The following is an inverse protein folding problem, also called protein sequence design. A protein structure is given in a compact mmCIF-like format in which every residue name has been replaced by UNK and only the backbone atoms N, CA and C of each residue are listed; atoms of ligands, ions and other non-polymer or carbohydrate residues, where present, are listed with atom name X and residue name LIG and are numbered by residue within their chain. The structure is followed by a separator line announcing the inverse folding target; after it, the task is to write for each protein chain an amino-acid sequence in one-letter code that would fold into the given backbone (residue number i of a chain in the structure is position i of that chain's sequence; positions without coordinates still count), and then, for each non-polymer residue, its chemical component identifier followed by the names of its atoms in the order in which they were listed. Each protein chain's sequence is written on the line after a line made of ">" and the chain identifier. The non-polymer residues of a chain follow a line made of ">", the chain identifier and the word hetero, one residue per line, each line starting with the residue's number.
data_IF_436567964765
#
_entry.id   IF_436567964765
#
_cell.length_a   1.000
_cell.length_b   1.000
_cell.length_c   1.000
_cell.angle_alpha   90.00
_cell.angle_beta   90.00
_cell.angle_gamma   90.00
#
_symmetry.space_group_name_H-M   'P 1'
#
loop_
_entity.id
_entity.type
_entity.pdbx_description
1 polymer ?
#
# COMPACT_ATOMS: atom_id res chain seq x y z
N UNK A 1 14.30 -30.33 -6.00
CA UNK A 1 13.95 -29.38 -5.78
C UNK A 1 12.41 -30.06 -5.06
N UNK A 2 12.16 -28.94 -4.02
CA UNK A 2 11.12 -29.47 -2.71
C UNK A 2 9.97 -28.72 -3.46
N UNK A 3 8.52 -29.68 -3.11
CA UNK A 3 7.27 -29.08 -3.15
C UNK A 3 6.93 -27.66 -2.03
N UNK A 4 6.08 -26.90 -2.43
CA UNK A 4 6.11 -25.64 -1.64
C UNK A 4 5.35 -25.90 -0.20
N UNK A 5 4.62 -27.06 -0.20
CA UNK A 5 3.16 -27.55 0.16
C UNK A 5 3.40 -28.32 1.17
N UNK A 6 4.14 -29.52 1.09
CA UNK A 6 4.76 -30.71 1.79
C UNK A 6 6.16 -30.89 1.54
N UNK A 7 7.23 -30.23 1.48
CA UNK A 7 8.09 -30.17 1.63
C UNK A 7 9.45 -31.70 0.66
N UNK A 8 8.24 -32.43 0.34
CA UNK A 8 8.30 -33.67 -0.43
C UNK A 8 9.71 -33.40 -1.75
N UNK A 9 10.80 -34.03 -2.00
CA UNK A 9 11.81 -33.77 -2.95
C UNK A 9 10.95 -34.17 -4.12
N UNK A 10 10.84 -33.44 -5.41
CA UNK A 10 10.31 -33.73 -6.59
C UNK A 10 11.32 -33.58 -7.30
N UNK A 11 11.07 -34.54 -8.74
CA UNK A 11 12.13 -34.21 -9.66
C UNK A 11 11.94 -32.83 -10.75
N UNK A 12 13.06 -32.66 -11.34
CA UNK A 12 13.20 -31.24 -12.27
C UNK A 12 12.25 -31.29 -13.52
N UNK A 13 11.19 -30.86 -13.65
CA UNK A 13 9.99 -30.14 -14.63
C UNK A 13 8.89 -30.92 -13.90
N UNK A 14 8.88 -31.60 -12.55
CA UNK A 14 7.25 -32.18 -12.33
C UNK A 14 6.11 -31.40 -12.26
N UNK A 15 4.79 -31.13 -13.32
CA UNK A 15 4.33 -30.12 -13.06
C UNK A 15 3.02 -30.33 -11.84
N UNK A 16 3.20 -31.48 -10.96
CA UNK A 16 2.46 -31.66 -10.02
C UNK A 16 3.38 -32.43 -9.10
N UNK A 17 2.45 -32.42 -7.22
CA UNK A 17 3.83 -33.18 -6.74
C UNK A 17 2.55 -33.84 -6.32
N UNK A 18 3.61 -35.90 -6.82
CA UNK A 18 2.93 -36.81 -6.75
C UNK A 18 2.93 -37.25 -5.14
N UNK A 19 3.00 -36.19 -4.33
CA UNK A 19 2.67 -36.67 -2.22
C UNK A 19 1.63 -35.99 -2.12
N UNK A 20 1.20 -34.47 -2.59
CA UNK A 20 0.16 -33.70 -2.68
C UNK A 20 -0.95 -33.11 -3.46
N UNK A 21 -0.59 -33.77 -4.83
CA UNK A 21 -1.47 -33.19 -6.22
C UNK A 21 -0.96 -31.68 -5.97
N UNK A 22 -0.59 -30.58 -5.52
CA UNK A 22 -0.20 -29.54 -5.67
C UNK A 22 0.25 -29.65 -6.85
N UNK A 23 -0.38 -28.40 -7.49
CA UNK A 23 0.29 -28.48 -8.99
C UNK A 23 1.02 -27.55 -8.82
N UNK A 24 2.29 -27.75 -9.22
CA UNK A 24 3.96 -27.42 -9.46
C UNK A 24 4.05 -26.21 -10.51
N UNK A 25 3.21 -25.27 -11.55
CA UNK A 25 2.97 -24.99 -11.96
C UNK A 25 3.14 -23.74 -11.43
N UNK A 26 4.21 -23.30 -10.73
CA UNK A 26 4.01 -21.87 -10.35
C UNK A 26 3.53 -21.01 -11.29
N UNK A 27 2.80 -19.95 -10.89
CA UNK A 27 2.47 -19.11 -11.53
C UNK A 27 3.97 -18.08 -12.42
N UNK A 28 4.18 -18.85 -13.19
CA UNK A 28 5.63 -18.28 -14.02
C UNK A 28 4.91 -16.33 -13.94
N UNK A 29 5.79 -15.13 -14.13
CA UNK A 29 6.08 -13.31 -14.03
C UNK A 29 4.81 -12.92 -14.63
N UNK A 30 4.36 -14.05 -15.71
CA UNK A 30 3.38 -13.69 -16.80
C UNK A 30 2.02 -13.50 -16.12
N UNK A 31 1.69 -15.00 -15.17
CA UNK A 31 0.71 -14.22 -14.40
C UNK A 31 0.43 -12.95 -13.43
N UNK A 32 1.06 -12.71 -13.02
CA UNK A 32 1.64 -11.27 -12.56
C UNK A 32 1.03 -10.20 -13.11
N UNK A 33 1.87 -10.30 -14.58
CA UNK A 33 1.50 -9.24 -15.74
C UNK A 33 0.08 -9.23 -16.23
N UNK A 34 -0.25 -10.32 -16.44
CA UNK A 34 -1.84 -10.76 -16.54
C UNK A 34 -2.77 -10.16 -15.83
N UNK A 35 -2.97 -10.27 -14.21
CA UNK A 35 -3.43 -9.42 -13.03
C UNK A 35 -2.96 -8.10 -13.36
N UNK A 36 -2.43 -7.66 -13.65
CA UNK A 36 -1.78 -6.45 -13.62
C UNK A 36 -2.08 -5.35 -14.75
N UNK A 37 -2.22 -6.27 -15.99
CA UNK A 37 -3.01 -5.79 -17.36
C UNK A 37 -4.53 -5.91 -17.10
N UNK A 38 -5.21 -6.76 -16.41
CA UNK A 38 -6.53 -6.48 -16.54
C UNK A 38 -7.27 -5.07 -15.51
N UNK A 39 -6.52 -4.83 -14.73
CA UNK A 39 -6.69 -3.72 -13.46
C UNK A 39 -7.02 -2.47 -13.89
N UNK A 40 -5.98 -2.00 -15.46
CA UNK A 40 -5.60 -0.97 -16.21
C UNK A 40 -4.78 -0.24 -15.61
N UNK A 41 -3.75 -1.05 -14.91
CA UNK A 41 -2.82 -0.25 -14.37
C UNK A 41 -1.80 0.01 -15.36
N UNK A 42 -0.60 1.17 -15.15
CA UNK A 42 0.14 1.14 -16.30
C UNK A 42 1.01 2.03 -15.56
N UNK A 43 2.17 1.45 -16.12
CA UNK A 43 3.52 1.71 -16.06
C UNK A 43 3.98 1.54 -14.57
N UNK A 44 5.01 1.68 -14.30
CA UNK A 44 5.40 1.22 -12.41
C UNK A 44 5.48 -0.23 -12.34
N UNK A 45 6.20 -0.75 -14.07
CA UNK A 45 6.71 -2.19 -13.18
C UNK A 45 7.89 -2.45 -12.46
N UNK A 46 8.95 -1.53 -12.25
CA UNK A 46 10.07 -1.40 -11.96
C UNK A 46 9.22 -1.35 -10.02
N UNK A 47 8.59 -0.52 -10.01
CA UNK A 47 8.25 0.47 -8.28
C UNK A 47 7.46 -1.09 -7.90
N UNK A 48 6.82 -1.55 -8.72
CA UNK A 48 5.89 -2.79 -8.11
C UNK A 48 6.88 -3.72 -8.36
N UNK A 49 7.79 -4.56 -8.86
CA UNK A 49 8.74 -5.32 -8.92
C UNK A 49 9.79 -4.96 -7.80
N UNK A 50 9.95 -4.16 -7.66
CA UNK A 50 10.45 -4.21 -6.02
C UNK A 50 9.64 -3.74 -4.62
N UNK A 51 8.25 -3.84 -4.59
CA UNK A 51 7.65 -3.97 -3.79
C UNK A 51 7.02 -5.33 -3.86
N UNK A 52 7.46 -6.44 -4.92
CA UNK A 52 6.87 -7.69 -5.19
C UNK A 52 7.56 -8.52 -4.33
N UNK A 53 9.06 -8.01 -5.23
CA UNK A 53 10.57 -8.61 -3.92
C UNK A 53 10.28 -8.35 -2.20
N UNK A 54 10.11 -7.27 -2.00
CA UNK A 54 10.10 -7.03 -0.33
C UNK A 54 8.98 -8.03 -0.10
N UNK A 55 7.62 -8.54 -0.73
CA UNK A 55 6.73 -9.01 -0.18
C UNK A 55 7.54 -10.84 -0.21
N UNK A 56 8.09 -10.73 -1.15
CA UNK A 56 8.37 -12.31 -1.32
C UNK A 56 9.55 -12.40 -0.33
N UNK A 57 10.70 -11.25 0.11
CA UNK A 57 11.40 -11.36 1.60
C UNK A 57 10.67 -11.78 2.41
N UNK A 58 9.75 -10.36 2.86
CA UNK A 58 8.79 -10.74 3.84
C UNK A 58 7.88 -12.55 4.01
N UNK A 59 7.69 -12.99 3.09
CA UNK A 59 6.78 -13.95 3.02
C UNK A 59 8.50 -15.17 3.23
N UNK A 60 9.55 -14.77 3.11
CA UNK A 60 10.86 -15.61 3.53
C UNK A 60 10.96 -15.46 4.79
N UNK A 61 10.58 -14.65 5.88
CA UNK A 61 10.73 -14.56 7.23
C UNK A 61 11.79 -13.67 7.15
N UNK A 62 11.78 -12.55 6.08
CA UNK A 62 12.74 -11.29 6.10
C UNK A 62 12.26 -10.31 6.28
N UNK A 63 11.62 -9.25 7.33
CA UNK A 63 10.65 -8.41 7.71
C UNK A 63 11.28 -6.96 6.66
N UNK A 64 10.43 -6.29 6.35
CA UNK A 64 10.40 -5.14 5.39
C UNK A 64 9.57 -3.94 5.67
N UNK A 65 10.92 -3.06 5.34
CA UNK A 65 9.42 -1.73 5.23
C UNK A 65 10.03 -1.49 4.20
N UNK A 66 8.94 -0.67 3.25
CA UNK A 66 9.28 0.06 2.00
C UNK A 66 8.33 1.62 2.50
N UNK A 67 8.82 2.34 2.16
CA UNK A 67 8.18 3.97 2.09
C UNK A 67 8.03 4.45 0.65
N UNK A 68 7.04 4.73 -0.04
CA UNK A 68 6.71 5.57 -1.29
C UNK A 68 6.50 6.71 -0.70
N UNK A 69 7.50 7.67 -1.49
CA UNK A 69 7.52 9.15 -1.37
C UNK A 69 7.22 9.91 -2.79
N UNK A 70 6.39 10.51 -3.13
CA UNK A 70 5.89 11.51 -3.87
C UNK A 70 5.00 12.60 -4.03
N UNK A 71 4.70 13.06 -5.04
CA UNK A 71 3.79 14.46 -5.01
C UNK A 71 2.30 13.69 -4.91
N UNK A 72 1.45 14.45 -5.01
CA UNK A 72 0.08 14.26 -4.61
C UNK A 72 -0.54 14.09 -6.21
N UNK A 73 -1.40 12.96 -6.50
CA UNK A 73 -2.08 12.44 -7.34
C UNK A 73 -1.06 11.62 -8.31
N UNK A 74 0.39 11.46 -8.31
CA UNK A 74 1.12 10.53 -8.69
C UNK A 74 1.09 9.19 -9.28
N UNK A 75 0.11 8.38 -7.86
CA UNK A 75 -0.42 7.06 -8.23
C UNK A 75 -0.14 6.38 -6.82
N UNK A 76 0.75 6.93 -5.87
CA UNK A 76 0.97 5.60 -4.96
C UNK A 76 0.20 5.07 -4.24
N UNK A 77 -0.88 5.09 -4.02
CA UNK A 77 -2.46 4.67 -3.69
C UNK A 77 -2.53 3.42 -4.76
N UNK A 78 -2.68 3.89 -6.08
CA UNK A 78 -2.85 3.24 -7.30
C UNK A 78 -1.60 1.60 -7.12
N UNK A 79 -0.30 1.91 -6.84
CA UNK A 79 0.97 0.84 -6.71
C UNK A 79 0.44 0.42 -5.39
N UNK A 80 -0.03 0.42 -4.15
CA UNK A 80 0.21 -0.05 -3.09
C UNK A 80 -1.54 -1.00 -3.38
N UNK A 81 -2.39 -0.26 -4.30
CA UNK A 81 -3.55 -1.45 -4.33
C UNK A 81 -3.30 -2.68 -5.02
N UNK A 82 -2.56 -2.57 -6.40
CA UNK A 82 -1.90 -3.60 -6.79
C UNK A 82 -1.05 -4.62 -6.49
N UNK A 83 -0.23 -4.11 -5.30
CA UNK A 83 0.20 -4.87 -4.51
C UNK A 83 -0.45 -5.78 -3.11
N UNK A 84 -1.50 -4.93 -3.35
CA UNK A 84 -2.53 -5.39 -1.95
C UNK A 84 -3.43 -6.91 -2.79
N UNK A 85 -3.83 -6.67 -4.00
CA UNK A 85 -3.98 -7.90 -4.89
C UNK A 85 -2.87 -8.79 -5.07
N UNK A 86 -1.80 -8.52 -5.06
CA UNK A 86 -0.37 -9.71 -5.36
C UNK A 86 -0.23 -10.05 -3.83
N UNK A 87 -0.65 -9.49 -2.79
CA UNK A 87 -0.83 -10.32 -1.56
C UNK A 87 -1.43 -11.30 -1.51
N UNK A 88 -2.61 -10.75 -1.64
CA UNK A 88 -3.61 -11.64 -1.33
C UNK A 88 -3.87 -12.46 -2.20
N UNK A 89 -3.50 -12.59 -2.99
CA UNK A 89 -3.18 -13.92 -4.33
C UNK A 89 -2.04 -15.27 -3.44
N UNK A 90 -1.19 -14.25 -2.89
CA UNK A 90 0.36 -15.45 -2.21
C UNK A 90 -0.09 -15.76 -0.69
N UNK A 91 -1.69 -15.41 -0.56
CA UNK A 91 -2.12 -15.99 0.94
C UNK A 91 -1.46 -15.15 1.48
N UNK A 92 -1.35 -13.84 2.12
CA UNK A 92 -0.73 -13.03 3.00
C UNK A 92 -2.25 -12.03 3.32
N UNK A 93 -1.73 -12.14 4.78
CA UNK A 93 -3.44 -11.26 5.20
C UNK A 93 -2.71 -9.62 5.27
N UNK A 94 -3.45 -8.96 4.52
CA UNK A 94 -3.55 -7.55 4.07
C UNK A 94 -4.43 -6.65 5.11
N UNK A 95 -3.72 -5.41 6.00
CA UNK A 95 -4.22 -4.57 6.55
C UNK A 95 -3.65 -3.46 5.99
N UNK A 96 -4.79 -2.34 5.72
CA UNK A 96 -4.83 -1.47 5.36
C UNK A 96 -5.31 0.33 6.21
N UNK A 97 -4.59 0.70 6.69
CA UNK A 97 -5.10 2.21 7.45
C UNK A 97 -4.42 3.53 6.48
N UNK A 98 -5.17 4.40 6.73
CA UNK A 98 -5.02 6.13 6.64
C UNK A 98 -4.69 6.64 7.82
N UNK A 99 -3.58 7.25 7.73
CA UNK A 99 -3.40 8.25 8.48
C UNK A 99 -4.50 9.42 8.54
N UNK A 100 -4.79 10.14 9.11
CA UNK A 100 -6.43 11.00 9.28
C UNK A 100 -5.48 12.64 9.19
N UNK A 101 -5.76 12.94 8.52
CA UNK A 101 -6.03 14.73 8.32
C UNK A 101 -6.55 15.23 8.98
N UNK A 102 -6.12 15.73 9.97
CA UNK A 102 -6.85 16.80 10.78
C UNK A 102 -6.09 16.70 11.77
N UNK A 103 -6.84 18.17 13.36
CA UNK A 103 -6.64 17.92 14.43
C UNK A 103 -7.58 17.11 15.51
N UNK A 104 -7.17 15.97 16.07
CA UNK A 104 -8.20 15.47 16.69
C UNK A 104 -7.96 13.90 16.75
N UNK A 105 -7.27 13.43 16.02
CA UNK A 105 -7.08 11.97 15.66
C UNK A 105 -6.68 11.61 17.20
N UNK A 106 -7.12 10.77 17.96
CA UNK A 106 -6.35 9.64 18.99
C UNK A 106 -4.99 9.66 18.59
N UNK A 107 -4.07 9.10 19.82
CA UNK A 107 -2.69 8.47 19.79
C UNK A 107 -3.17 7.30 19.18
N UNK A 108 -2.37 6.77 18.49
CA UNK A 108 -1.58 5.76 17.80
C UNK A 108 -2.94 5.41 16.64
N UNK A 109 -3.82 6.21 16.77
CA UNK A 109 -5.20 6.05 15.48
C UNK A 109 -4.76 4.75 14.88
N UNK A 110 -4.39 4.35 13.46
CA UNK A 110 -3.91 4.03 12.64
C UNK A 110 -3.42 2.89 12.83
N UNK A 111 -2.79 2.45 13.66
CA UNK A 111 -2.40 0.90 14.87
C UNK A 111 -3.56 0.48 15.37
N UNK A 112 -4.68 1.57 15.57
CA UNK A 112 -5.66 1.17 16.35
C UNK A 112 -6.70 0.50 15.51
N UNK A 113 -7.01 1.08 14.59
CA UNK A 113 -7.57 0.43 13.75
C UNK A 113 -6.85 -0.41 13.05
N UNK A 114 -5.68 -0.62 12.33
CA UNK A 114 -5.26 -1.89 11.80
C UNK A 114 -4.77 -3.57 12.94
N UNK A 115 -4.76 -3.01 14.54
CA UNK A 115 -5.31 -4.10 15.29
C UNK A 115 -6.64 -4.61 15.74
N UNK A 116 -7.52 -3.72 15.83
CA UNK A 116 -9.09 -3.68 15.45
C UNK A 116 -9.19 -4.57 14.26
N UNK A 117 -8.80 -4.94 13.12
CA UNK A 117 -8.91 -5.35 12.11
C UNK A 117 -8.40 -6.87 12.69
N UNK A 118 -6.98 -6.98 12.66
CA UNK A 118 -6.60 -8.44 12.85
C UNK A 118 -7.69 -9.16 14.08
N UNK A 119 -8.01 -8.20 14.93
CA UNK A 119 -8.51 -9.04 16.22
C UNK A 119 -9.82 -9.59 16.02
N UNK A 120 -10.69 -8.78 14.79
CA UNK A 120 -11.86 -9.15 14.02
C UNK A 120 -11.88 -10.24 13.04
N UNK A 121 -10.64 -10.46 12.28
CA UNK A 121 -10.20 -11.70 11.23
C UNK A 121 -9.81 -12.64 11.86
N UNK A 122 -9.38 -12.85 13.12
CA UNK A 122 -8.59 -13.74 13.91
C UNK A 122 -9.89 -14.56 14.51
N UNK A 123 -9.43 -15.72 14.67
CA UNK A 123 -10.38 -16.76 16.08
C UNK A 123 -9.57 -16.45 17.08
N UNK A 124 -10.62 -16.93 18.27
CA UNK A 124 -9.63 -16.67 19.53
C UNK A 124 -8.43 -16.93 19.74
N UNK A 125 -8.37 -18.74 19.86
CA UNK A 125 -7.04 -19.32 19.99
C UNK A 125 -6.25 -18.88 19.26
N UNK A 126 -6.11 -18.61 17.69
CA UNK A 126 -5.16 -18.04 17.09
C UNK A 126 -5.00 -16.61 17.21
N UNK A 127 -5.56 -15.68 18.02
CA UNK A 127 -5.17 -14.72 18.57
C UNK A 127 -4.70 -14.71 20.14
N UNK A 128 -4.92 -15.25 20.66
CA UNK A 128 -4.24 -15.93 22.34
C UNK A 128 -3.19 -16.54 22.27
N UNK A 129 -2.90 -17.35 21.35
CA UNK A 129 -1.09 -17.90 20.64
C UNK A 129 -0.53 -17.09 20.09
N UNK A 130 -0.77 -15.53 19.39
CA UNK A 130 0.04 -14.49 18.39
C UNK A 130 0.58 -13.69 19.92
N UNK A 131 -0.59 -13.41 20.66
CA UNK A 131 -0.42 -12.41 21.75
C UNK A 131 0.86 -12.32 22.87
N UNK A 132 1.43 -13.17 23.46
CA UNK A 132 2.40 -13.30 24.28
C UNK A 132 1.92 -13.15 25.32
N UNK A 133 3.09 -12.70 26.55
CA UNK A 133 2.73 -12.71 27.74
C UNK A 133 1.99 -11.17 28.40
N UNK A 134 1.73 -10.60 27.32
CA UNK A 134 1.49 -9.15 27.83
C UNK A 134 0.27 -8.94 27.38
N UNK A 135 -0.88 -9.61 26.62
CA UNK A 135 -2.34 -9.35 26.63
C UNK A 135 -3.09 -8.51 26.85
N UNK A 136 -2.97 -8.12 28.10
CA UNK A 136 -3.39 -7.26 29.72
C UNK A 136 -3.11 -5.96 28.57
N UNK A 137 -1.61 -5.25 28.31
CA UNK A 137 -1.47 -4.48 27.41
C UNK A 137 -2.33 -3.69 26.40
N UNK A 138 -2.35 -4.72 25.73
CA UNK A 138 -3.20 -4.82 24.55
C UNK A 138 -4.34 -4.62 24.62
N UNK A 139 -4.78 -5.12 25.44
CA UNK A 139 -6.76 -4.82 25.93
C UNK A 139 -6.60 -3.16 26.09
N UNK A 140 -5.85 -2.53 26.49
CA UNK A 140 -5.96 -1.10 26.91
C UNK A 140 -6.27 -0.55 26.05
N UNK A 141 -5.72 -1.06 24.61
CA UNK A 141 -5.99 -0.67 22.85
C UNK A 141 -6.70 -0.52 21.99
N UNK A 142 -7.35 -2.00 22.34
CA UNK A 142 -8.48 -2.28 21.48
C UNK A 142 -9.40 -3.07 22.63
N UNK A 143 -10.39 -2.18 22.87
CA UNK A 143 -11.11 -2.75 24.14
C UNK A 143 -12.32 -3.77 24.05
N UNK A 144 -12.10 -4.03 22.45
CA UNK A 144 -13.39 -5.27 21.90
C UNK A 144 -12.49 -6.45 22.31
N UNK A 145 -11.27 -6.12 22.74
CA UNK A 145 -10.23 -7.65 23.04
C UNK A 145 -11.26 -8.32 24.25
N UNK A 146 -11.60 -7.60 24.94
CA UNK A 146 -11.95 -8.24 26.24
C UNK A 146 -13.41 -9.01 26.16
N UNK A 147 -14.55 -8.37 24.59
CA UNK A 147 -15.35 -9.99 24.48
C UNK A 147 -14.57 -10.79 23.78
N UNK A 148 -13.54 -10.77 23.20
CA UNK A 148 -12.89 -12.32 22.37
C UNK A 148 -12.28 -13.47 24.14
N UNK A 149 -11.60 -12.37 24.77
CA UNK A 149 -11.04 -12.82 25.79
C UNK A 149 -11.57 -12.56 27.01
N UNK A 150 -12.17 -13.12 27.94
CA UNK A 150 -13.34 -12.51 28.86
C UNK A 150 -12.18 -12.45 30.14
N UNK A 151 -11.15 -13.29 30.52
CA UNK A 151 -10.70 -13.53 30.90
C UNK A 151 -9.44 -12.36 31.41
N UNK A 152 -9.25 -11.14 30.39
CA UNK A 152 -7.77 -11.01 30.02
C UNK A 152 -8.03 -9.96 31.71
N UNK A 153 -6.63 -10.14 32.14
CA UNK A 153 -6.23 -9.26 33.19
C UNK A 153 -6.63 -7.36 33.43
N UNK A 154 -6.20 -6.98 34.34
CA UNK A 154 -6.16 -5.93 34.14
C UNK A 154 -4.50 -5.34 34.21
N UNK A 155 -4.11 -4.93 33.40
CA UNK A 155 -2.46 -4.20 33.43
C UNK A 155 -1.97 -3.81 34.49
N UNK A 156 -0.78 -4.48 34.94
CA UNK A 156 -0.33 -3.36 36.43
C UNK A 156 -0.53 -2.17 36.13
N UNK A 157 -0.68 -1.04 36.82
CA UNK A 157 -0.26 0.11 37.09
C UNK A 157 1.52 0.73 37.17
N UNK A 158 1.93 0.90 35.55
CA UNK A 158 3.20 1.63 35.66
C UNK A 158 3.79 2.86 35.38
N UNK A 159 4.63 3.66 35.43
CA UNK A 159 4.86 4.53 34.76
C UNK A 159 4.88 5.36 33.80
N UNK A 160 4.26 5.93 32.80
CA UNK A 160 4.13 6.35 31.25
C UNK A 160 4.84 5.87 30.39
N UNK A 161 6.10 6.12 30.83
CA UNK A 161 7.10 5.69 29.96
C UNK A 161 7.73 4.34 29.75
N UNK A 162 7.58 3.54 31.12
CA UNK A 162 7.35 1.90 30.64
C UNK A 162 6.47 1.26 30.57
N UNK A 163 4.65 2.07 30.67
CA UNK A 163 3.83 1.52 30.07
C UNK A 163 3.53 1.70 28.48
N UNK A 164 4.50 2.90 28.10
CA UNK A 164 4.39 3.02 26.82
C UNK A 164 5.61 1.97 25.92
N UNK A 165 6.36 1.49 26.71
CA UNK A 165 7.09 0.79 25.84
C UNK A 165 6.97 -0.24 25.83
N UNK A 166 5.93 -1.07 27.21
CA UNK A 166 5.47 -2.40 27.10
C UNK A 166 4.38 -2.16 26.35
N UNK A 167 3.77 -1.30 25.70
CA UNK A 167 2.82 -1.35 24.59
C UNK A 167 3.19 -1.20 23.38
N UNK A 168 4.66 -0.74 23.26
CA UNK A 168 5.38 -0.96 21.96
C UNK A 168 5.34 -2.49 21.74
N UNK A 169 6.18 -3.03 22.63
CA UNK A 169 6.68 -4.36 23.10
C UNK A 169 5.71 -5.48 22.27
N UNK A 170 4.52 -5.58 23.42
CA UNK A 170 3.32 -6.33 23.17
C UNK A 170 2.76 -6.39 21.32
N UNK A 171 2.64 -4.95 21.06
CA UNK A 171 1.87 -4.75 19.24
C UNK A 171 3.21 -5.67 18.63
N UNK A 172 4.62 -5.00 18.82
CA UNK A 172 5.29 -6.01 17.81
C UNK A 172 5.31 -7.11 18.07
N UNK A 173 5.46 -7.96 18.93
CA UNK A 173 5.39 -9.13 19.55
C UNK A 173 4.30 -9.84 18.58
N UNK A 174 2.67 -8.92 19.29
CA UNK A 174 2.04 -10.08 18.41
C UNK A 174 1.71 -9.85 17.23
N UNK A 175 2.37 -8.88 16.16
CA UNK A 175 2.64 -8.94 14.69
C UNK A 175 3.25 -9.26 14.42
N UNK A 176 4.21 -10.07 14.84
CA UNK A 176 5.64 -10.89 14.53
C UNK A 176 4.71 -12.59 14.71
N UNK A 177 4.00 -12.88 15.71
CA UNK A 177 3.84 -13.99 15.90
C UNK A 177 2.96 -13.98 15.29
N UNK A 178 1.79 -13.25 15.13
CA UNK A 178 0.73 -13.30 13.86
C UNK A 178 0.94 -13.66 12.67
N UNK A 179 2.43 -13.11 12.22
CA UNK A 179 2.73 -13.00 10.65
C UNK A 179 3.39 -14.63 10.72
N UNK A 180 3.92 -15.41 11.73
CA UNK A 180 4.52 -16.44 11.57
C UNK A 180 3.36 -17.58 10.64
N UNK A 181 2.46 -17.54 11.14
CA UNK A 181 1.29 -18.14 10.71
C UNK A 181 0.77 -18.22 9.00
N UNK A 182 0.60 -16.62 9.25
CA UNK A 182 0.25 -17.14 7.50
C UNK A 182 0.94 -15.35 7.47
N UNK A 183 1.79 -14.61 6.65
CA UNK A 183 2.82 -13.02 6.62
C UNK A 183 1.65 -12.06 6.15
N UNK A 184 2.12 -11.15 7.19
CA UNK A 184 0.75 -10.25 6.99
C UNK A 184 1.61 -8.71 6.29
N UNK A 185 0.78 -8.09 5.64
CA UNK A 185 1.21 -6.77 5.17
C UNK A 185 0.53 -5.75 5.20
N UNK A 186 1.08 -4.69 5.77
CA UNK A 186 0.32 -3.47 6.63
C UNK A 186 0.47 -2.48 5.74
N UNK A 187 -0.46 -1.81 5.17
CA UNK A 187 -0.83 -0.68 4.27
C UNK A 187 -0.79 0.53 4.84
N UNK A 188 -0.18 1.54 5.46
CA UNK A 188 -0.50 2.63 6.10
C UNK A 188 0.04 4.12 4.65
N UNK A 189 -1.14 4.63 4.83
CA UNK A 189 -1.43 5.86 3.87
C UNK A 189 -1.45 7.31 4.30
N UNK A 190 -0.82 7.94 3.61
CA UNK A 190 -0.37 9.50 4.49
C UNK A 190 0.46 9.77 5.44
N UNK A 191 1.37 9.06 5.39
CA UNK A 191 1.93 9.12 6.93
C UNK A 191 2.59 10.42 7.25
N UNK A 192 2.78 11.59 6.31
CA UNK A 192 2.84 12.54 6.71
C UNK A 192 1.87 13.36 7.68
N UNK A 193 0.63 12.56 7.73
CA UNK A 193 -0.25 12.78 8.76
C UNK A 193 -0.23 12.39 10.33
N UNK A 194 0.62 11.30 9.93
CA UNK A 194 0.77 9.99 11.20
C UNK A 194 1.14 11.17 12.94
N UNK A 195 0.52 11.00 13.80
CA UNK A 195 1.12 11.92 14.74
C UNK A 195 2.21 10.97 15.91
N UNK A 196 2.67 11.91 16.56
CA UNK A 196 4.32 11.45 16.56
C UNK A 196 4.37 10.02 17.47
N UNK A 197 3.39 9.73 17.91
CA UNK A 197 3.13 8.31 18.78
C UNK A 197 3.13 7.21 17.79
N UNK A 198 2.29 7.22 17.06
CA UNK A 198 2.19 6.29 15.71
C UNK A 198 3.09 6.29 15.04
N UNK A 199 3.97 7.00 14.43
CA UNK A 199 5.47 7.29 13.88
C UNK A 199 6.80 6.71 15.25
N UNK A 200 6.70 7.08 16.53
CA UNK A 200 7.58 6.13 16.83
C UNK A 200 6.83 4.94 17.50
N UNK A 201 6.02 4.05 17.18
CA UNK A 201 5.67 2.86 17.29
C UNK A 201 6.18 2.49 16.11
N UNK A 202 6.27 2.94 14.91
CA UNK A 202 6.59 2.25 13.47
C UNK A 202 7.86 2.15 13.57
N UNK A 203 8.75 3.28 14.43
CA UNK A 203 10.13 3.12 14.46
C UNK A 203 10.63 1.85 15.15
N UNK A 204 9.83 1.53 16.29
CA UNK A 204 9.98 0.44 17.01
C UNK A 204 9.87 -0.98 17.01
N UNK A 205 8.79 -0.76 15.92
CA UNK A 205 8.24 -2.30 15.23
C UNK A 205 9.38 -2.47 14.21
N UNK A 206 10.17 -1.46 13.59
CA UNK A 206 11.17 -1.61 12.41
C UNK A 206 12.40 -2.10 13.14
N UNK A 207 12.74 -1.83 14.45
CA UNK A 207 13.69 -2.11 15.11
C UNK A 207 13.80 -3.50 15.42
N UNK A 208 12.54 -3.99 15.38
CA UNK A 208 12.77 -5.53 15.94
C UNK A 208 12.28 -6.73 14.87
N UNK A 209 11.73 -6.16 13.86
CA UNK A 209 10.63 -7.07 12.37
C UNK A 209 11.84 -8.09 11.38
N UNK A 210 13.54 -7.56 11.77
CA UNK A 210 13.97 -8.58 10.53
C UNK A 210 13.68 -9.63 10.30
N UNK A 211 13.86 -10.34 11.89
CA UNK A 211 13.35 -12.03 11.49
C UNK A 211 11.36 -12.37 11.69
N UNK A 212 10.58 -11.96 10.64
CA UNK A 212 9.47 -12.10 11.08
C UNK A 212 8.29 -12.23 9.22
N UNK A 213 7.61 -12.16 9.46
CA UNK A 213 7.11 -12.70 7.94
C UNK A 213 5.76 -11.07 7.28
N UNK A 214 6.41 -10.26 7.81
CA UNK A 214 5.94 -8.78 7.96
C UNK A 214 6.42 -8.04 7.12
N UNK A 215 5.62 -7.36 6.08
CA UNK A 215 5.50 -6.41 5.01
C UNK A 215 4.80 -4.80 5.58
N UNK A 216 5.78 -4.06 5.83
CA UNK A 216 5.03 -2.66 5.88
C UNK A 216 5.70 -1.76 4.46
N UNK A 217 4.53 -1.49 4.35
CA UNK A 217 4.13 -0.52 3.51
C UNK A 217 3.70 1.04 3.86
N UNK A 218 4.56 2.07 3.81
CA UNK A 218 3.92 3.94 3.85
C UNK A 218 3.52 4.10 3.16
N UNK A 219 2.59 4.98 2.55
CA UNK A 219 2.81 6.26 1.57
C UNK A 219 3.22 7.52 2.43
N UNK A 220 3.57 9.02 1.44
CA UNK A 220 3.91 10.18 2.06
C UNK A 220 4.04 10.87 0.80
N UNK A 221 3.95 12.36 1.36
CA UNK A 221 3.80 13.78 0.27
C UNK A 221 5.13 14.06 0.77
N UNK A 222 6.51 14.23 -0.19
CA UNK A 222 7.54 14.91 -0.34
C UNK A 222 7.01 16.15 0.32
N UNK A 223 6.33 17.13 -0.53
CA UNK A 223 6.44 18.11 -0.66
C UNK A 223 5.72 18.62 1.24
N UNK A 224 4.95 17.99 2.20
CA UNK A 224 4.11 17.89 2.70
C UNK A 224 5.44 17.78 4.17
N UNK A 225 6.71 16.77 4.01
CA UNK A 225 7.42 16.50 5.18
C UNK A 225 8.46 17.46 4.79
N UNK A 226 8.85 18.36 6.25
CA UNK A 226 10.07 19.35 6.31
C UNK A 226 11.00 18.92 7.09
N UNK A 227 12.25 19.41 7.23
CA UNK A 227 12.74 18.55 8.16
C UNK A 227 12.89 18.59 9.42
N UNK A 228 11.58 19.98 9.86
CA UNK A 228 11.62 19.37 10.88
C UNK A 228 10.30 18.53 11.24
N UNK A 229 9.82 17.73 10.46
CA UNK A 229 8.49 17.07 11.13
C UNK A 229 9.05 15.69 11.03
N UNK A 230 8.09 15.02 12.03
CA UNK A 230 8.51 13.73 12.89
C UNK A 230 8.57 12.94 12.01
N UNK A 231 8.04 12.47 10.80
CA UNK A 231 8.60 11.45 9.46
C UNK A 231 9.76 11.50 9.26
N UNK A 232 10.25 12.96 8.90
CA UNK A 232 12.35 13.19 8.53
C UNK A 232 12.96 12.70 9.74
N UNK A 233 12.63 12.80 10.85
CA UNK A 233 13.27 12.29 11.35
C UNK A 233 13.34 10.27 12.11
N UNK A 234 12.43 10.04 11.65
CA UNK A 234 11.65 8.68 11.62
C UNK A 234 12.78 8.15 9.97
N UNK A 235 12.89 8.45 9.27
CA UNK A 235 13.43 8.58 7.98
C UNK A 235 15.24 8.53 7.55
N UNK A 236 15.21 9.58 8.39
CA UNK A 236 16.71 9.79 9.00
C UNK A 236 17.09 7.96 9.98
N UNK A 237 16.34 7.90 10.67
CA UNK A 237 16.88 6.34 11.32
C UNK A 237 16.95 5.23 10.97
N UNK A 238 15.61 5.26 10.15
CA UNK A 238 15.16 3.67 9.49
C UNK A 238 16.10 3.62 8.43
N UNK A 239 16.50 4.57 7.69
CA UNK A 239 18.03 4.65 7.07
C UNK A 239 18.79 3.28 7.02
N UNK A 240 18.98 3.09 8.21
CA UNK A 240 20.59 2.52 9.21
C UNK A 240 19.77 1.06 8.99
N UNK A 241 19.03 0.39 8.94
CA UNK A 241 17.84 -1.40 8.86
C UNK A 241 18.09 -1.38 7.82
N UNK A 242 18.74 -2.74 7.53
CA UNK A 242 18.79 -3.49 6.29
C UNK A 242 17.52 -3.99 5.64
N UNK A 243 16.43 -4.01 6.49
CA UNK A 243 15.08 -4.19 5.94
C UNK A 243 14.54 -3.12 5.41
N UNK A 244 14.73 -1.50 5.49
CA UNK A 244 14.37 -0.61 4.77
C UNK A 244 14.58 -0.46 3.26
N UNK A 245 13.78 0.10 2.74
CA UNK A 245 13.97 0.90 1.00
C UNK A 245 12.59 1.98 1.13
N UNK A 246 13.26 3.00 0.53
CA UNK A 246 12.60 3.83 0.01
C UNK A 246 12.51 4.08 -1.49
N UNK A 247 11.03 4.25 -2.23
CA UNK A 247 10.65 4.50 -3.13
C UNK A 247 10.14 5.82 -4.09
N UNK A 248 11.19 6.47 -4.62
CA UNK A 248 10.53 7.53 -4.92
C UNK A 248 9.66 7.58 -6.14
N UNK A 249 8.41 8.13 -6.20
CA UNK A 249 6.96 7.90 -7.51
C UNK A 249 7.02 9.01 -7.63
N UNK A 250 8.11 8.75 -9.52
CA UNK A 250 8.31 9.89 -10.58
C UNK A 250 7.04 9.95 -11.19
N UNK A 251 6.42 11.17 -12.39
CA UNK A 251 5.92 11.46 -13.64
C UNK A 251 5.59 10.01 -14.23
N UNK A 252 4.08 9.84 -14.70
CA UNK A 252 4.37 8.79 -16.03
C UNK A 252 5.25 9.28 -17.15
N UNK A 253 5.67 8.61 -17.77
CA UNK A 253 6.54 8.90 -19.06
C UNK A 253 4.95 8.71 -20.31
N UNK A 254 5.63 9.46 -21.09
CA UNK A 254 4.50 10.01 -22.31
C UNK A 254 4.09 8.96 -22.94
N UNK A 255 5.28 7.55 -22.97
CA UNK A 255 4.51 6.03 -23.12
C UNK A 255 3.13 5.68 -22.20
N UNK A 256 3.54 5.89 -20.84
CA UNK A 256 2.86 5.57 -19.94
C UNK A 256 1.60 5.72 -20.10
N UNK A 257 1.48 7.27 -20.36
CA UNK A 257 0.25 8.13 -20.75
C UNK A 257 -0.13 7.55 -21.78
N UNK A 258 -0.04 7.80 -22.96
CA UNK A 258 -0.10 7.06 -24.12
C UNK A 258 -1.12 5.81 -23.78
N UNK A 259 -0.61 4.24 -23.47
CA UNK A 259 -0.95 3.45 -22.85
C UNK A 259 -2.35 3.72 -22.03
N UNK A 260 -2.35 4.50 -20.99
CA UNK A 260 -3.64 4.77 -19.91
C UNK A 260 -4.67 5.35 -21.25
N UNK A 261 -4.10 5.91 -22.20
CA UNK A 261 -5.80 6.63 -23.14
C UNK A 261 -5.70 5.89 -23.69
N UNK A 262 -4.88 4.77 -24.05
CA UNK A 262 -5.39 3.29 -25.45
C UNK A 262 -6.45 2.52 -24.60
N UNK A 263 -5.80 2.20 -23.08
CA UNK A 263 -7.12 1.43 -22.52
C UNK A 263 -8.56 2.71 -21.90
N UNK A 264 -8.31 3.85 -21.57
CA UNK A 264 -9.63 4.36 -21.52
C UNK A 264 -10.59 4.63 -22.95
N UNK A 265 -10.54 3.85 -23.92
CA UNK A 265 -10.94 3.91 -25.40
C UNK A 265 -10.52 5.02 -25.85
N UNK A 266 -9.52 5.70 -25.65
CA UNK A 266 -9.18 6.87 -26.58
C UNK A 266 -8.07 6.10 -27.36
N UNK A 267 -7.90 5.24 -28.58
CA UNK A 267 -7.34 4.26 -29.31
C UNK A 267 -7.18 5.28 -30.50
N UNK A 268 -8.05 6.33 -30.99
CA UNK A 268 -8.05 7.35 -32.00
C UNK A 268 -7.83 8.18 -31.87
N UNK A 269 -7.14 9.08 -30.27
CA UNK A 269 -6.46 10.06 -30.05
C UNK A 269 -5.02 10.34 -30.54
N UNK A 270 -4.94 11.74 -31.58
CA UNK A 270 -3.88 11.89 -32.16
C UNK A 270 -2.75 11.66 -31.15
N UNK A 271 -1.38 11.57 -31.73
CA UNK A 271 -0.30 11.60 -30.53
C UNK A 271 0.13 13.03 -30.37
N UNK A 272 0.01 13.75 -31.00
CA UNK A 272 0.50 15.40 -30.21
C UNK A 272 -0.66 15.98 -29.65
N UNK A 273 -1.78 15.49 -29.44
CA UNK A 273 -2.38 15.66 -28.25
C UNK A 273 -1.85 14.90 -27.02
N UNK A 274 -1.90 13.67 -27.24
CA UNK A 274 -1.36 12.87 -26.15
C UNK A 274 0.12 14.02 -25.30
N UNK A 275 0.91 14.25 -26.10
CA UNK A 275 2.11 15.18 -25.85
C UNK A 275 2.34 16.46 -25.50
N UNK A 276 0.67 16.81 -25.97
CA UNK A 276 0.70 18.03 -25.53
C UNK A 276 -0.01 18.26 -23.91
N UNK A 277 -1.30 16.72 -23.76
CA UNK A 277 -1.41 16.87 -22.26
C UNK A 277 -0.77 16.35 -21.58
N UNK A 278 0.44 15.05 -22.04
CA UNK A 278 1.44 15.17 -21.46
C UNK A 278 2.88 16.01 -20.58
N UNK A 279 2.78 16.69 -21.44
CA UNK A 279 3.44 18.41 -21.11
C UNK A 279 2.62 19.04 -20.43
N UNK A 280 1.42 19.50 -20.37
CA UNK A 280 0.89 20.08 -19.43
C UNK A 280 0.43 19.43 -18.03
N UNK A 281 0.49 18.20 -18.15
CA UNK A 281 -0.24 17.83 -16.63
C UNK A 281 0.97 16.95 -16.05
N UNK A 282 2.15 17.48 -16.47
CA UNK A 282 3.55 16.69 -16.30
C UNK A 282 3.63 15.00 -15.42
N UNK A 283 2.99 14.52 -16.29
CA UNK A 283 2.67 12.96 -16.03
C UNK A 283 2.06 12.59 -14.71
N UNK A 284 1.14 13.66 -14.20
CA UNK A 284 0.93 13.17 -13.07
C UNK A 284 -0.27 12.68 -13.66
N UNK A 285 -0.88 10.98 -12.69
CA UNK A 285 -1.45 10.11 -13.02
C UNK A 285 -3.21 11.05 -12.74
N UNK A 286 -2.97 11.49 -11.39
CA UNK A 286 -4.41 11.90 -11.53
C UNK A 286 -5.55 13.02 -12.81
N UNK A 287 -4.14 13.76 -12.80
CA UNK A 287 -4.66 14.99 -13.87
C UNK A 287 -4.74 13.84 -15.74
N UNK A 288 -3.82 13.15 -15.72
CA UNK A 288 -4.32 12.45 -16.51
C UNK A 288 -5.80 11.29 -16.34
N UNK A 289 -6.12 11.29 -15.66
CA UNK A 289 -7.21 10.01 -15.52
C UNK A 289 -8.44 11.22 -15.96
N UNK A 290 -8.01 12.23 -15.11
CA UNK A 290 -9.27 13.57 -15.21
C UNK A 290 -9.66 14.17 -16.48
N UNK A 291 -8.35 14.50 -17.18
CA UNK A 291 -8.14 14.63 -18.52
C UNK A 291 -8.91 13.67 -19.49
N UNK A 292 -8.91 12.47 -19.26
CA UNK A 292 -9.41 11.28 -19.76
C UNK A 292 -10.97 11.08 -19.53
N UNK A 293 -11.44 11.37 -18.64
CA UNK A 293 -12.66 11.39 -17.96
C UNK A 293 -13.66 12.64 -18.95
N UNK A 294 -12.82 14.05 -19.21
CA UNK A 294 -13.44 15.13 -19.85
C UNK A 294 -13.76 14.75 -21.07
N UNK A 295 -12.57 14.06 -21.59
CA UNK A 295 -12.67 13.81 -23.10
C UNK A 295 -13.99 12.74 -23.59
N UNK A 296 -14.10 12.00 -22.45
CA UNK A 296 -15.20 10.97 -22.63
C UNK A 296 -16.25 11.31 -22.67
N UNK A 297 -16.74 12.31 -21.53
CA UNK A 297 -18.40 13.16 -21.46
C UNK A 297 -18.52 14.16 -22.73
N UNK A 298 -17.69 14.32 -23.52
CA UNK A 298 -17.78 14.55 -24.74
C UNK A 298 -17.95 13.98 -26.45
N UNK A 299 -17.92 12.57 -26.18
CA UNK A 299 -18.13 11.56 -27.14
C UNK A 299 -18.67 10.92 -27.44
N UNK A 300 -19.48 10.33 -28.49
CA UNK A 300 -20.58 9.56 -28.73
C UNK A 300 -19.64 7.93 -29.15
N UNK A 301 -19.72 7.18 -27.52
CA UNK A 301 -19.44 5.73 -27.23
C UNK A 301 -19.84 5.52 -25.76
N UNK A 302 -19.79 4.00 -25.65
CA UNK A 302 -20.72 3.36 -24.60
C UNK A 302 -18.97 3.57 -23.45
N UNK A 303 -19.11 3.75 -22.34
CA UNK A 303 -18.71 4.32 -21.46
C UNK A 303 -18.02 2.81 -20.49
N UNK A 304 -17.05 2.46 -20.31
CA UNK A 304 -16.40 1.46 -19.56
C UNK A 304 -16.10 2.64 -17.80
N UNK A 305 -17.00 2.21 -17.05
CA UNK A 305 -17.00 3.02 -15.90
C UNK A 305 -15.40 2.81 -14.81
N UNK A 306 -14.36 3.82 -15.61
CA UNK A 306 -13.13 3.59 -14.77
C UNK A 306 -13.34 4.16 -13.03
N UNK A 307 -13.48 3.11 -12.52
CA UNK A 307 -13.80 3.75 -10.96
C UNK A 307 -12.08 3.73 -10.15
N UNK A 308 -11.85 5.13 -10.63
CA UNK A 308 -10.92 5.52 -9.39
C UNK A 308 -11.38 6.42 -8.56
N UNK A 309 -11.16 5.07 -7.10
CA UNK A 309 -11.40 5.75 -5.39
C UNK A 309 -11.49 7.07 -5.59
N UNK A 310 -11.85 8.23 -5.25
CA UNK A 310 -11.95 9.79 -5.08
C UNK A 310 -11.35 9.22 -3.44
N UNK A 311 -10.25 9.91 -2.89
CA UNK A 311 -10.25 10.13 -1.42
C UNK A 311 -9.95 11.26 -1.29
N UNK A 312 -10.00 12.34 -2.62
CA UNK A 312 -9.48 14.04 -2.39
C UNK A 312 -10.47 14.16 -2.10
N UNK A 313 -11.06 14.73 -0.72
CA UNK A 313 -12.13 15.92 -0.47
C UNK A 313 -11.95 17.02 -1.03
N UNK A 314 -12.60 17.45 -1.53
CA UNK A 314 -12.19 19.40 -1.64
C UNK A 314 -11.13 19.68 -2.11
N UNK A 315 -10.88 19.75 -3.36
CA UNK A 315 -9.18 20.88 -3.74
C UNK A 315 -10.01 21.46 -4.64
N UNK A 316 -10.50 22.78 -4.53
CA UNK A 316 -11.57 23.73 -5.22
C UNK A 316 -10.30 24.29 -6.47
N UNK A 317 -8.86 24.09 -6.15
CA UNK A 317 -8.08 24.65 -7.07
C UNK A 317 -8.31 24.01 -8.05
N UNK A 318 -8.18 22.60 -8.29
CA UNK A 318 -7.49 21.51 -9.48
C UNK A 318 -8.94 21.56 -10.35
N UNK A 319 -9.95 21.89 -10.07
CA UNK A 319 -10.96 22.11 -11.05
C UNK A 319 -10.77 23.27 -12.11
N UNK A 320 -10.41 24.20 -11.52
CA UNK A 320 -10.17 25.25 -12.22
C UNK A 320 -9.14 24.62 -13.29
N UNK A 321 -8.13 24.38 -13.00
CA UNK A 321 -6.47 23.71 -13.61
C UNK A 321 -6.94 23.14 -14.92
N UNK A 322 -7.61 22.44 -14.38
CA UNK A 322 -8.27 21.07 -15.64
C UNK A 322 -9.31 21.38 -16.45
N UNK A 323 -9.95 22.42 -16.25
CA UNK A 323 -11.60 23.41 -16.88
C UNK A 323 -10.39 23.93 -18.33
N UNK A 324 -9.41 25.01 -17.70
CA UNK A 324 -8.27 25.06 -18.74
C UNK A 324 -7.69 24.39 -19.44
N UNK A 325 -6.96 23.51 -19.12
CA UNK A 325 -6.45 22.53 -19.76
C UNK A 325 -7.40 21.72 -21.14
N UNK A 326 -8.25 21.51 -20.49
CA UNK A 326 -9.43 20.70 -21.40
C UNK A 326 -9.41 21.61 -22.59
N UNK A 327 -9.89 23.13 -22.03
CA UNK A 327 -10.20 24.38 -23.27
C UNK A 327 -9.34 24.32 -24.20
N UNK A 328 -7.88 24.15 -23.49
CA UNK A 328 -6.58 24.41 -24.32
C UNK A 328 -6.43 23.68 -25.15
N UNK A 329 -6.41 21.77 -24.53
CA UNK A 329 -6.52 21.21 -25.69
C UNK A 329 -7.77 20.87 -26.94
N UNK A 330 -8.87 21.54 -26.73
CA UNK A 330 -10.12 21.08 -27.60
C UNK A 330 -10.11 22.57 -28.89
N UNK A 331 -8.97 23.71 -27.90
CA UNK A 331 -9.09 24.73 -28.93
C UNK A 331 -7.39 24.81 -29.82
N UNK A 332 -6.58 23.88 -29.54
CA UNK A 332 -5.69 23.30 -30.66
C UNK A 332 -6.26 22.23 -31.11
N UNK A 333 -7.18 21.37 -31.02
CA UNK A 333 -7.52 20.92 -32.14
C UNK A 333 -8.41 21.12 -33.26
N UNK A 334 -9.60 22.00 -32.93
CA UNK A 334 -10.29 22.98 -34.00
C UNK A 334 -9.42 24.15 -34.95
N UNK A 335 -7.79 24.74 -34.29
CA UNK A 335 -6.96 25.19 -35.39
C UNK A 335 -6.51 24.09 -36.37
N UNK A 336 -6.62 23.10 -36.86
CA UNK A 336 -5.84 22.59 -37.34
C UNK A 336 -6.73 21.96 -38.75
N UNK A 337 -8.38 22.32 -38.33
CA UNK A 337 -9.38 22.21 -39.34
C UNK A 337 -9.41 22.74 -40.55
N UNK A 338 -9.07 24.33 -40.41
CA UNK A 338 -9.53 25.30 -41.26
C UNK A 338 -7.91 25.42 -42.24
#
# INVERSE_FOLDING_TARGET
>A
MFCPKCGHEKPQGARSCDFCDQDLNTPSDSTITDVVRSSGFVGRQRELGELTSALGDAISGHGRLVLLGGDPGIGKTCIVQELAAIADARSADVFWEHCYEGEGAPPYWPWFQILRSCVAESDAERFEAAMGSDAEAFGEIVPELRSKLPNLGVPPTFDPDSARFRLFDSITTYLKNASNDRPIVLMLEDLHWADASSLALLEHIIGDMAESNLLIVGTYRDNEVSLDHSLSRILGNVLRHDGFQSLDIGSLTLGDVGELVTLSGGSDMPRDIVEQAHRMIEGNALFVGELLKLLDANGPGETHAWQFANPLGNQRGHKQTLRWVVRRVQSGADGRRR
#
